data_IF_210198104098
#
_entry.id   IF_210198104098
#
_cell.length_a   1.000
_cell.length_b   1.000
_cell.length_c   1.000
_cell.angle_alpha   90.00
_cell.angle_beta   90.00
_cell.angle_gamma   90.00
#
_symmetry.space_group_name_H-M   'P 1'
#
loop_
_entity.id
_entity.type
_entity.pdbx_description
1 polymer ?
#
# COMPACT_ATOMS: atom_id res chain seq x y z
N UNK A 1 -25.74 41.18 -4.83
CA UNK A 1 -24.47 41.73 -3.97
C UNK A 1 -23.17 41.04 -4.64
N UNK A 2 -22.56 39.98 -4.32
CA UNK A 2 -22.17 39.29 -4.81
C UNK A 2 -21.57 39.39 -6.44
N UNK A 3 -23.21 38.95 -7.39
CA UNK A 3 -23.05 39.10 -8.46
C UNK A 3 -22.65 40.36 -9.01
N UNK A 4 -22.82 41.64 -9.01
CA UNK A 4 -22.55 42.79 -9.06
C UNK A 4 -20.71 43.12 -8.79
N UNK A 5 -20.57 42.51 -7.96
CA UNK A 5 -19.01 42.62 -7.51
C UNK A 5 -17.97 42.22 -8.57
N UNK A 6 -17.95 40.62 -8.97
CA UNK A 6 -18.01 40.03 -10.22
C UNK A 6 -17.64 40.48 -11.22
N UNK A 7 -18.78 41.21 -11.67
CA UNK A 7 -19.49 41.80 -13.00
C UNK A 7 -18.48 43.07 -12.91
N UNK A 8 -18.52 43.99 -11.86
CA UNK A 8 -17.90 44.90 -11.72
C UNK A 8 -16.40 44.63 -12.12
N UNK A 9 -15.65 43.87 -11.41
CA UNK A 9 -14.04 43.05 -11.61
C UNK A 9 -14.01 42.69 -12.74
N UNK A 10 -14.88 41.96 -13.65
CA UNK A 10 -14.68 41.27 -14.84
C UNK A 10 -14.79 42.84 -16.43
N UNK A 11 -15.39 43.71 -15.85
CA UNK A 11 -15.70 45.07 -16.62
C UNK A 11 -14.31 45.86 -16.76
N UNK A 12 -13.70 45.58 -15.60
CA UNK A 12 -12.05 46.31 -15.06
C UNK A 12 -11.16 45.72 -16.14
N UNK A 13 -10.80 44.36 -16.37
CA UNK A 13 -9.97 43.98 -16.82
C UNK A 13 -8.71 44.89 -16.70
N UNK A 14 -8.00 44.34 -15.71
CA UNK A 14 -6.51 44.67 -15.24
C UNK A 14 -6.37 44.59 -14.41
N UNK A 15 -4.88 43.96 -14.50
CA UNK A 15 -4.51 42.92 -13.58
C UNK A 15 -3.67 43.44 -12.38
N UNK A 16 -4.33 44.85 -11.88
CA UNK A 16 -2.77 45.81 -10.92
C UNK A 16 -3.85 46.14 -10.44
N UNK A 17 -4.16 46.18 -9.64
CA UNK A 17 -4.61 46.61 -8.68
C UNK A 17 -5.49 46.11 -7.34
N UNK A 18 -4.48 45.32 -6.37
CA UNK A 18 -4.89 44.85 -5.11
C UNK A 18 -3.88 45.87 -4.13
N UNK A 19 -5.11 46.72 -3.50
CA UNK A 19 -4.20 47.79 -2.72
C UNK A 19 -3.55 46.66 -1.58
N UNK A 20 -2.44 46.63 -1.29
CA UNK A 20 -1.68 46.04 -0.52
C UNK A 20 -1.51 46.53 0.62
N UNK A 21 -3.44 47.29 1.28
CA UNK A 21 -3.69 47.28 2.60
C UNK A 21 -5.23 47.50 3.38
N UNK A 22 -5.35 46.75 3.15
CA UNK A 22 -6.54 46.00 3.98
C UNK A 22 -6.10 45.19 5.00
N UNK A 23 -5.73 45.68 6.34
CA UNK A 23 -6.26 44.74 7.78
C UNK A 23 -7.67 43.97 7.47
N UNK A 24 -7.47 42.95 6.61
CA UNK A 24 -8.41 42.39 7.20
C UNK A 24 -8.42 41.61 8.66
N UNK A 25 -9.65 42.36 9.22
CA UNK A 25 -10.00 41.65 10.44
C UNK A 25 -10.79 40.27 10.18
N UNK A 26 -10.46 39.06 10.37
CA UNK A 26 -10.27 38.23 10.72
C UNK A 26 -11.82 38.10 11.43
N UNK A 27 -12.91 37.74 10.40
CA UNK A 27 -14.22 37.47 10.14
C UNK A 27 -14.72 35.98 11.50
N UNK A 28 -13.66 35.35 11.51
CA UNK A 28 -13.54 34.71 12.53
C UNK A 28 -13.24 34.28 14.08
N UNK A 29 -13.52 34.32 14.86
CA UNK A 29 -13.04 34.41 16.50
C UNK A 29 -11.57 33.48 16.98
N UNK A 30 -10.83 33.91 16.06
CA UNK A 30 -9.47 33.51 16.42
C UNK A 30 -9.03 32.43 18.02
N UNK A 31 -9.52 32.45 18.85
CA UNK A 31 -9.91 31.87 19.77
C UNK A 31 -10.01 30.76 19.96
N UNK A 32 -11.39 30.44 18.89
CA UNK A 32 -11.73 28.86 18.65
C UNK A 32 -11.41 28.14 17.76
N UNK A 33 -9.98 28.77 17.06
CA UNK A 33 -9.07 27.61 16.38
C UNK A 33 -7.85 27.45 17.07
N UNK A 34 -7.07 28.55 17.27
CA UNK A 34 -6.16 28.31 18.26
C UNK A 34 -6.66 28.45 20.06
N UNK A 35 -6.98 27.63 20.92
CA UNK A 35 -7.22 27.24 22.14
C UNK A 35 -5.79 28.49 23.20
N UNK A 36 -5.39 29.50 22.75
CA UNK A 36 -4.81 30.51 23.87
C UNK A 36 -5.63 30.45 25.07
N UNK A 37 -5.47 29.49 25.63
CA UNK A 37 -6.21 29.43 27.06
C UNK A 37 -5.06 29.48 27.74
N UNK A 38 -4.34 30.34 28.26
CA UNK A 38 -3.33 29.98 29.50
C UNK A 38 -4.07 29.31 30.52
N UNK A 39 -3.62 28.27 31.37
CA UNK A 39 -3.47 27.78 32.89
C UNK A 39 -5.17 27.86 33.57
N UNK A 40 -5.59 26.40 33.55
CA UNK A 40 -5.78 25.61 34.59
C UNK A 40 -6.14 24.39 33.98
N UNK A 41 -5.01 23.35 34.77
CA UNK A 41 -4.78 21.72 34.51
C UNK A 41 -6.12 21.47 35.11
N UNK A 42 -6.97 21.07 33.97
CA UNK A 42 -7.78 19.78 33.83
C UNK A 42 -7.99 19.41 32.76
N UNK A 43 -7.55 17.92 32.92
CA UNK A 43 -7.37 16.75 31.72
C UNK A 43 -8.88 16.85 31.28
N UNK A 44 -9.01 18.11 30.16
CA UNK A 44 -9.85 18.02 29.09
C UNK A 44 -9.94 16.83 28.04
N UNK A 45 -10.88 15.74 28.29
CA UNK A 45 -10.63 15.07 27.00
C UNK A 45 -11.09 15.58 25.68
N UNK A 46 -9.96 15.39 24.62
CA UNK A 46 -10.12 15.75 23.40
C UNK A 46 -11.44 15.02 22.93
N UNK A 47 -12.42 15.48 22.77
CA UNK A 47 -13.72 15.07 22.24
C UNK A 47 -13.31 14.10 20.74
N UNK A 48 -13.82 12.67 21.07
CA UNK A 48 -13.47 11.62 20.25
C UNK A 48 -15.02 12.06 18.23
N UNK A 49 -13.63 12.24 17.41
CA UNK A 49 -14.70 12.49 16.31
C UNK A 49 -15.02 11.39 15.76
N UNK A 50 -17.02 11.66 15.88
CA UNK A 50 -17.43 10.47 15.48
C UNK A 50 -18.09 10.80 14.24
N UNK A 51 -17.75 9.31 13.07
CA UNK A 51 -18.29 9.58 12.17
C UNK A 51 -19.99 9.06 12.11
N UNK A 52 -21.06 9.56 11.89
CA UNK A 52 -22.09 9.12 11.69
C UNK A 52 -22.63 9.02 9.84
N UNK A 53 -22.59 8.04 9.27
CA UNK A 53 -22.71 7.92 8.17
C UNK A 53 -21.70 8.78 7.01
N UNK A 54 -20.41 8.79 7.25
CA UNK A 54 -19.12 9.41 7.01
C UNK A 54 -19.10 11.08 6.93
N UNK A 55 -20.35 11.89 7.85
CA UNK A 55 -20.24 12.99 7.88
C UNK A 55 -19.48 13.28 9.34
N UNK A 56 -18.42 14.29 9.80
CA UNK A 56 -17.72 14.53 10.76
C UNK A 56 -18.69 15.31 11.48
N UNK A 57 -19.28 14.85 12.48
CA UNK A 57 -20.64 15.45 13.34
C UNK A 57 -20.57 16.57 14.76
N UNK A 58 -18.59 17.12 14.42
CA UNK A 58 -18.45 18.02 15.44
C UNK A 58 -18.97 19.65 15.71
N UNK A 59 -19.50 19.27 14.08
CA UNK A 59 -20.10 21.22 13.82
C UNK A 59 -21.39 21.22 14.44
N UNK A 60 -22.55 19.94 14.57
CA UNK A 60 -23.56 20.46 14.55
C UNK A 60 -24.12 19.26 15.35
N UNK A 61 -24.55 19.47 16.41
CA UNK A 61 -25.37 18.38 17.57
C UNK A 61 -26.72 18.15 17.18
N UNK A 62 -27.28 18.77 16.28
CA UNK A 62 -28.96 18.25 15.93
C UNK A 62 -29.07 17.49 14.52
N UNK A 63 -28.26 16.68 13.85
CA UNK A 63 -28.37 16.18 13.22
C UNK A 63 -27.85 16.96 11.00
N UNK A 64 -28.23 15.91 10.26
CA UNK A 64 -27.75 16.00 8.93
C UNK A 64 -27.38 17.52 8.47
N UNK A 65 -26.63 17.76 8.46
CA UNK A 65 -26.26 19.57 8.00
C UNK A 65 -27.30 19.59 6.38
N UNK A 66 -28.05 20.86 6.42
CA UNK A 66 -28.76 21.18 5.85
C UNK A 66 -27.90 22.03 4.85
N UNK A 67 -27.62 21.66 3.75
CA UNK A 67 -26.80 22.40 2.79
C UNK A 67 -26.87 21.19 1.32
N UNK A 68 -26.30 21.59 0.16
CA UNK A 68 -26.40 20.23 -0.74
C UNK A 68 -24.92 19.43 -0.20
N UNK A 69 -24.78 18.11 -0.59
CA UNK A 69 -24.10 17.02 -0.50
C UNK A 69 -22.51 17.49 -0.88
N UNK A 70 -21.86 17.30 -0.11
CA UNK A 70 -20.55 18.10 -0.56
C UNK A 70 -19.99 17.51 -1.79
N UNK A 71 -19.05 18.31 -3.55
CA UNK A 71 -19.01 17.58 -4.53
C UNK A 71 -18.13 15.88 -4.37
N UNK A 72 -18.60 15.43 -5.00
CA UNK A 72 -17.74 14.20 -5.31
C UNK A 72 -16.46 14.80 -5.53
N UNK A 73 -15.59 15.59 -6.02
CA UNK A 73 -14.48 15.42 -5.72
C UNK A 73 -13.69 15.52 -4.11
N UNK A 74 -14.71 16.60 -3.14
CA UNK A 74 -14.33 16.35 -2.01
C UNK A 74 -15.05 15.20 -0.87
N UNK A 75 -15.20 13.85 -1.48
CA UNK A 75 -15.74 12.93 -0.98
C UNK A 75 -14.54 11.83 -0.63
N UNK A 76 -13.63 12.41 -1.93
CA UNK A 76 -12.52 11.45 -1.53
C UNK A 76 -11.68 11.99 -0.45
N UNK A 77 -11.57 13.16 -0.01
CA UNK A 77 -10.63 13.37 1.16
C UNK A 77 -11.06 13.06 2.74
N UNK A 78 -12.08 12.22 2.96
CA UNK A 78 -13.05 11.75 3.74
C UNK A 78 -12.47 9.86 3.77
N UNK A 79 -12.65 9.43 2.35
CA UNK A 79 -11.70 7.96 2.43
C UNK A 79 -10.95 7.41 2.69
N UNK A 80 -9.88 8.68 2.31
CA UNK A 80 -8.83 8.44 2.63
C UNK A 80 -7.97 8.00 4.54
N UNK A 81 -8.58 8.72 5.31
CA UNK A 81 -8.80 8.61 6.49
C UNK A 81 -8.56 6.95 7.02
N UNK A 82 -9.77 6.74 6.45
CA UNK A 82 -10.19 4.89 6.89
C UNK A 82 -9.32 4.54 6.57
N UNK A 83 -8.41 4.25 5.75
CA UNK A 83 -7.54 3.61 4.65
C UNK A 83 -5.67 3.48 5.26
N UNK A 84 -5.83 4.51 6.01
CA UNK A 84 -4.76 5.22 6.47
C UNK A 84 -4.45 4.77 8.23
N UNK A 85 -5.51 3.72 8.43
CA UNK A 85 -5.77 3.22 10.13
C UNK A 85 -5.15 2.17 10.04
N UNK A 86 -4.30 1.37 10.67
CA UNK A 86 -3.34 0.64 11.05
C UNK A 86 -4.47 -1.24 11.22
N UNK A 87 -5.92 -0.68 11.66
CA UNK A 87 -6.95 -2.15 11.37
C UNK A 87 -7.03 -2.20 10.29
N UNK A 88 -7.34 -1.06 8.87
CA UNK A 88 -7.80 -1.21 7.97
C UNK A 88 -6.41 -2.14 6.93
N UNK A 89 -5.20 -1.25 7.18
CA UNK A 89 -3.92 -2.35 7.02
C UNK A 89 -3.96 -3.72 7.10
N UNK A 90 -4.21 -4.15 8.45
CA UNK A 90 -3.78 -5.77 8.72
C UNK A 90 -4.87 -5.98 8.04
N UNK A 91 -6.18 -5.49 8.12
CA UNK A 91 -7.25 -6.27 7.19
C UNK A 91 -7.03 -6.52 5.83
N UNK A 92 -6.42 -5.55 4.76
CA UNK A 92 -6.04 -5.32 3.71
C UNK A 92 -4.89 -6.69 3.31
N UNK A 93 -4.03 -6.67 4.08
CA UNK A 93 -2.72 -7.41 3.93
C UNK A 93 -3.37 -8.62 4.47
N UNK A 94 -4.45 -9.34 4.98
CA UNK A 94 -4.47 -10.45 6.31
C UNK A 94 -4.56 -11.40 4.90
N UNK A 95 -4.90 -11.43 3.37
CA UNK A 95 -4.98 -12.57 2.98
C UNK A 95 -3.56 -13.31 2.14
N UNK A 96 -2.88 -12.21 1.83
CA UNK A 96 -1.67 -12.38 1.72
C UNK A 96 -0.48 -12.62 2.99
N UNK A 97 -0.94 -12.39 4.10
CA UNK A 97 -0.15 -12.76 5.55
C UNK A 97 -0.41 -14.02 5.84
N UNK A 98 -1.60 -14.12 5.80
CA UNK A 98 -2.58 -16.04 6.17
C UNK A 98 -1.75 -17.02 5.27
N UNK A 99 -1.63 -16.96 4.05
CA UNK A 99 -1.27 -17.44 2.68
C UNK A 99 0.49 -17.45 3.14
N UNK A 100 1.02 -16.41 3.46
CA UNK A 100 2.61 -16.66 3.85
C UNK A 100 3.13 -17.00 4.98
N UNK A 101 2.11 -17.47 6.23
CA UNK A 101 2.00 -17.83 7.30
C UNK A 101 2.23 -17.00 8.15
N UNK A 102 2.26 -16.09 8.09
CA UNK A 102 2.57 -14.91 9.09
C UNK A 102 2.25 -14.96 9.85
N UNK A 103 3.06 -14.50 11.17
CA UNK A 103 2.55 -14.83 12.48
C UNK A 103 1.57 -13.90 13.13
N UNK A 104 0.51 -14.21 14.16
CA UNK A 104 -0.63 -13.52 13.96
C UNK A 104 -0.06 -11.88 14.63
N UNK A 105 0.62 -12.00 15.37
CA UNK A 105 1.46 -10.50 16.07
C UNK A 105 1.52 -9.20 15.16
N UNK A 106 2.09 -9.71 14.05
CA UNK A 106 2.16 -9.02 13.06
C UNK A 106 0.63 -8.27 12.75
N UNK A 107 -0.37 -8.97 12.78
CA UNK A 107 -1.38 -8.23 12.16
C UNK A 107 -2.47 -8.20 13.39
N UNK A 108 -1.74 -8.10 14.76
CA UNK A 108 -2.62 -8.00 15.95
C UNK A 108 -3.03 -6.42 15.88
N UNK A 109 -4.12 -5.36 15.86
CA UNK A 109 -4.25 -4.36 16.10
C UNK A 109 -5.62 -4.14 16.89
N UNK A 110 -5.58 -5.19 18.07
CA UNK A 110 -6.74 -5.11 19.02
C UNK A 110 -6.22 -3.70 19.39
N UNK A 111 -7.35 -3.09 19.83
CA UNK A 111 -7.56 -1.76 20.63
C UNK A 111 -7.31 -1.85 22.75
N UNK A 112 -6.94 -1.24 22.90
CA UNK A 112 -6.32 -1.09 24.23
C UNK A 112 -7.44 -1.77 25.32
N UNK A 113 -7.21 -3.00 25.46
CA UNK A 113 -8.72 -3.30 26.80
C UNK A 113 -9.24 -4.68 25.96
N UNK A 114 -9.29 -5.41 24.61
CA UNK A 114 -9.76 -6.50 24.05
C UNK A 114 -8.87 -7.54 24.42
N UNK A 115 -8.69 -8.47 25.76
CA UNK A 115 -7.91 -9.77 25.56
C UNK A 115 -6.32 -9.70 25.20
N UNK A 116 -5.40 -10.24 25.63
CA UNK A 116 -4.25 -10.76 25.79
C UNK A 116 -3.38 -10.07 24.11
N UNK A 117 -2.43 -9.24 24.35
CA UNK A 117 -1.52 -8.82 23.46
C UNK A 117 -0.84 -9.63 23.08
N UNK A 118 -0.40 -10.03 22.28
CA UNK A 118 0.71 -10.89 21.23
C UNK A 118 2.15 -10.37 21.79
N UNK A 119 2.94 -10.73 22.27
CA UNK A 119 4.28 -10.13 22.79
C UNK A 119 4.66 -10.50 21.31
N UNK A 120 5.66 -9.71 20.61
CA UNK A 120 6.12 -9.84 19.21
C UNK A 120 7.38 -10.42 20.20
N UNK A 121 8.17 -11.43 19.05
CA UNK A 121 9.86 -11.62 19.54
C UNK A 121 10.83 -10.69 20.05
N UNK A 122 11.54 -10.77 21.14
CA UNK A 122 12.32 -10.19 21.86
C UNK A 122 13.06 -9.33 20.23
N UNK A 123 13.83 -10.20 19.81
CA UNK A 123 15.05 -9.41 18.18
C UNK A 123 14.20 -8.73 17.53
N UNK A 124 12.54 -8.38 17.57
CA UNK A 124 12.02 -7.55 16.82
C UNK A 124 11.66 -6.17 17.45
N UNK A 125 11.31 -6.49 18.95
CA UNK A 125 11.46 -5.57 19.73
C UNK A 125 12.92 -4.74 19.99
N UNK A 126 13.73 -5.19 19.73
CA UNK A 126 15.24 -4.86 19.83
C UNK A 126 15.65 -3.84 19.02
N UNK A 127 14.96 -4.28 17.34
CA UNK A 127 14.94 -3.95 16.11
C UNK A 127 14.35 -3.27 16.19
N UNK A 128 12.64 -2.71 16.93
CA UNK A 128 12.27 -1.37 16.60
C UNK A 128 12.72 -0.17 17.51
N UNK A 129 13.32 -0.72 18.66
CA UNK A 129 14.09 0.31 19.65
C UNK A 129 15.12 0.98 18.91
N UNK A 130 16.11 0.31 18.27
CA UNK A 130 16.84 0.85 16.96
C UNK A 130 16.31 1.43 15.80
N UNK A 131 15.46 0.91 15.59
CA UNK A 131 14.68 1.67 14.19
C UNK A 131 14.04 3.45 14.94
N UNK A 132 13.68 3.18 16.07
CA UNK A 132 12.91 4.64 16.62
C UNK A 132 14.35 5.43 17.19
N UNK A 133 15.16 5.17 17.52
CA UNK A 133 16.67 5.46 17.90
C UNK A 133 17.15 6.01 16.62
N UNK A 134 17.31 6.00 15.51
CA UNK A 134 18.53 5.74 14.83
C UNK A 134 17.59 6.26 13.64
N UNK A 135 16.63 5.66 12.74
CA UNK A 135 15.91 5.54 11.81
C UNK A 135 15.45 6.99 10.82
N UNK A 136 15.81 8.07 11.70
CA UNK A 136 15.83 9.24 11.14
C UNK A 136 17.02 10.41 11.21
N UNK A 137 18.21 9.18 11.55
CA UNK A 137 19.94 9.57 11.44
C UNK A 137 20.27 8.96 10.28
N UNK A 138 21.40 9.62 10.20
CA UNK A 138 22.29 8.83 8.82
C UNK A 138 23.03 7.55 9.25
N UNK A 139 23.11 7.48 10.27
CA UNK A 139 23.72 6.15 11.20
C UNK A 139 22.40 4.82 10.93
N UNK A 140 21.54 5.21 10.47
CA UNK A 140 20.23 4.26 10.39
C UNK A 140 21.03 3.39 8.95
N UNK A 141 21.59 3.71 8.61
CA UNK A 141 22.15 2.77 6.99
C UNK A 141 23.63 2.03 7.87
N UNK A 142 24.17 2.34 8.56
CA UNK A 142 25.34 1.29 9.59
C UNK A 142 24.39 0.19 10.46
N UNK A 143 23.64 0.63 11.03
CA UNK A 143 22.87 -0.18 11.96
C UNK A 143 22.24 -0.88 11.17
N UNK A 144 21.48 -0.94 10.44
CA UNK A 144 20.49 -2.01 9.31
C UNK A 144 21.14 -3.06 8.89
N UNK A 145 22.77 -2.67 8.31
CA UNK A 145 23.50 -3.55 7.74
C UNK A 145 23.48 -4.88 8.70
N UNK A 146 23.57 -4.35 10.19
CA UNK A 146 23.77 -5.63 11.59
C UNK A 146 22.22 -6.39 11.40
N UNK A 147 21.33 -6.18 11.06
CA UNK A 147 20.08 -6.47 11.30
C UNK A 147 19.84 -7.54 10.15
N UNK A 148 19.56 -8.88 10.87
CA UNK A 148 19.74 -10.49 9.88
C UNK A 148 18.37 -9.98 9.11
N UNK A 149 18.49 -10.85 7.96
CA UNK A 149 17.47 -10.17 7.12
C UNK A 149 16.00 -10.66 7.75
N UNK A 150 15.71 -12.09 7.97
CA UNK A 150 14.56 -12.30 8.40
C UNK A 150 14.21 -11.38 9.75
N UNK A 151 14.67 -10.36 10.65
CA UNK A 151 14.27 -9.62 11.07
C UNK A 151 13.81 -8.69 10.26
N UNK A 152 14.95 -8.13 9.73
CA UNK A 152 14.23 -6.39 8.40
C UNK A 152 13.08 -7.22 7.52
N UNK A 153 12.49 -7.85 7.39
CA UNK A 153 11.72 -8.43 6.90
C UNK A 153 10.43 -8.62 7.50
N UNK A 154 10.58 -8.99 9.17
CA UNK A 154 9.78 -8.68 10.15
C UNK A 154 9.38 -7.78 10.20
N UNK A 155 10.34 -7.06 10.28
CA UNK A 155 10.06 -5.32 10.88
C UNK A 155 9.32 -4.66 10.22
N UNK A 156 9.47 -4.63 8.49
CA UNK A 156 8.61 -4.51 7.25
C UNK A 156 7.64 -4.55 7.03
N UNK A 157 6.81 -6.25 7.69
CA UNK A 157 5.52 -6.50 7.79
C UNK A 157 4.92 -5.47 9.24
N UNK A 158 6.03 -5.96 10.28
CA UNK A 158 5.30 -5.18 11.19
C UNK A 158 4.85 -3.89 11.18
N UNK A 159 5.61 -3.03 10.30
CA UNK A 159 5.72 -1.34 10.18
C UNK A 159 4.51 -1.42 8.88
N UNK A 160 4.13 -2.26 8.00
CA UNK A 160 3.58 -2.04 7.58
C UNK A 160 1.87 -2.04 7.46
N UNK A 161 1.41 -2.75 8.40
CA UNK A 161 0.14 -2.63 9.35
C UNK A 161 0.52 -1.41 10.13
N UNK A 162 1.13 -1.01 10.88
CA UNK A 162 0.82 0.08 11.83
C UNK A 162 1.61 1.42 11.74
N UNK A 163 2.61 1.40 11.54
CA UNK A 163 2.90 2.65 10.57
C UNK A 163 3.77 2.84 9.58
N UNK A 164 3.03 2.63 8.38
CA UNK A 164 4.32 2.57 7.09
C UNK A 164 5.81 3.00 7.43
N UNK A 165 6.84 2.66 6.56
CA UNK A 165 8.15 3.72 6.77
C UNK A 165 8.16 4.11 5.55
N UNK A 166 9.08 5.35 5.88
CA UNK A 166 9.41 6.47 4.60
C UNK A 166 9.81 5.63 4.23
N UNK A 167 10.41 6.40 2.37
CA UNK A 167 10.94 5.28 0.81
C UNK A 167 12.79 5.59 1.90
N UNK A 168 13.27 6.36 2.76
CA UNK A 168 14.36 6.48 2.87
C UNK A 168 14.67 5.13 3.97
N UNK A 169 14.12 5.02 5.15
CA UNK A 169 14.07 3.87 5.60
C UNK A 169 13.86 2.81 5.28
N UNK A 170 12.94 2.39 4.31
CA UNK A 170 12.37 1.12 3.83
C UNK A 170 13.58 0.92 2.84
N UNK A 171 14.09 1.36 1.91
CA UNK A 171 15.12 0.90 1.07
C UNK A 171 16.63 0.95 1.89
N UNK A 172 16.70 1.29 2.97
CA UNK A 172 17.57 1.14 3.64
C UNK A 172 17.76 -0.18 4.59
N UNK A 173 16.79 -0.59 5.01
CA UNK A 173 16.00 -1.99 5.53
C UNK A 173 16.40 -2.66 4.22
N UNK A 174 15.59 -2.83 3.51
CA UNK A 174 16.01 -3.60 2.18
C UNK A 174 17.63 -3.98 1.98
N UNK A 175 18.98 -2.75 2.08
CA UNK A 175 19.85 -2.52 1.64
C UNK A 175 20.27 -3.06 0.23
N UNK A 176 21.08 -3.61 -0.47
CA UNK A 176 21.91 -4.21 -1.41
C UNK A 176 20.79 -4.61 -2.54
N UNK A 177 20.08 -5.71 -1.56
CA UNK A 177 19.26 -6.72 -2.22
C UNK A 177 17.90 -5.91 -2.93
N UNK A 178 17.31 -4.61 -2.33
CA UNK A 178 16.24 -3.94 -2.44
C UNK A 178 14.84 -5.05 -2.14
N UNK A 179 15.06 -6.15 -1.85
CA UNK A 179 13.98 -6.71 -0.73
C UNK A 179 14.67 -7.49 0.42
N UNK A 180 13.74 -8.12 1.36
CA UNK A 180 14.15 -8.54 2.85
C UNK A 180 13.42 -10.17 2.85
N UNK A 181 13.97 -11.42 2.04
CA UNK A 181 14.36 -12.72 2.01
C UNK A 181 13.11 -12.51 1.03
N UNK A 182 13.60 -12.05 -0.30
CA UNK A 182 12.59 -12.26 -1.33
C UNK A 182 11.06 -11.76 -1.12
N UNK A 183 11.02 -10.37 -0.04
CA UNK A 183 9.94 -9.81 -0.15
C UNK A 183 9.87 -8.56 0.21
N UNK A 184 9.01 -7.94 -0.95
CA UNK A 184 9.03 -6.10 -1.03
C UNK A 184 7.93 -5.70 -0.47
N UNK A 185 7.40 -5.19 -0.07
CA UNK A 185 6.40 -4.50 0.93
C UNK A 185 6.43 -3.07 1.24
N UNK A 186 5.39 -2.43 -0.14
CA UNK A 186 5.40 -0.98 -0.06
C UNK A 186 4.03 0.01 0.63
N UNK A 187 4.19 0.37 1.23
CA UNK A 187 2.71 0.88 1.76
C UNK A 187 2.51 2.40 1.86
N UNK A 188 1.72 2.81 1.54
CA UNK A 188 1.43 4.49 1.41
C UNK A 188 1.01 5.16 -0.05
N UNK A 189 0.16 6.30 0.11
CA UNK A 189 0.17 6.91 -1.07
C UNK A 189 1.22 7.95 -1.33
N UNK A 190 1.99 8.14 -0.85
CA UNK A 190 3.28 9.12 -0.84
C UNK A 190 4.65 7.77 -1.01
N UNK A 191 4.64 6.61 -1.03
CA UNK A 191 5.78 5.73 -1.31
C UNK A 191 5.91 5.68 -2.65
N UNK A 192 7.40 5.21 -3.02
CA UNK A 192 7.51 5.15 -4.79
C UNK A 192 8.41 4.22 -4.64
N UNK A 193 7.98 3.64 -5.85
CA UNK A 193 8.56 1.73 -6.26
C UNK A 193 9.96 2.64 -7.04
N UNK A 194 10.79 1.66 -6.71
CA UNK A 194 11.97 2.28 -7.01
C UNK A 194 12.09 0.99 -8.00
N UNK A 195 12.42 1.44 -9.29
CA UNK A 195 12.84 0.00 -10.63
C UNK A 195 13.89 -0.90 -10.34
N UNK A 196 14.77 -0.17 -9.56
CA UNK A 196 16.13 -0.92 -9.46
C UNK A 196 15.81 -2.40 -8.18
N UNK A 197 14.65 -1.95 -7.67
CA UNK A 197 14.12 -3.11 -6.57
C UNK A 197 13.75 -4.43 -7.43
N UNK A 198 13.06 -3.99 -8.40
CA UNK A 198 12.61 -5.38 -9.18
C UNK A 198 13.41 -5.96 -10.41
N UNK A 199 14.71 -5.32 -10.70
CA UNK A 199 15.28 -5.90 -11.96
C UNK A 199 16.58 -6.13 -11.19
N UNK A 200 16.96 -6.05 -9.74
CA UNK A 200 18.56 -6.78 -9.00
C UNK A 200 19.02 -8.19 -9.48
N UNK A 201 17.80 -9.35 -9.44
CA UNK A 201 17.91 -10.62 -10.23
C UNK A 201 19.13 -11.13 -11.46
N UNK A 202 19.05 -9.95 -12.57
CA UNK A 202 19.54 -10.07 -13.98
C UNK A 202 21.00 -9.78 -13.57
N UNK A 203 21.52 -8.77 -13.14
CA UNK A 203 22.61 -7.87 -13.29
C UNK A 203 24.27 -8.46 -12.06
N UNK A 204 24.03 -8.86 -11.08
CA UNK A 204 25.11 -9.14 -10.71
C UNK A 204 26.19 -10.33 -11.51
N UNK A 205 25.51 -10.96 -11.93
CA UNK A 205 26.57 -11.97 -13.00
C UNK A 205 27.41 -11.26 -14.18
N UNK A 206 27.29 -9.70 -14.11
CA UNK A 206 27.59 -9.04 -15.82
C UNK A 206 28.48 -7.98 -15.29
N UNK A 207 29.60 -7.63 -13.72
CA UNK A 207 30.14 -7.02 -13.51
C UNK A 207 31.60 -7.64 -13.08
N UNK A 208 32.28 -8.23 -13.93
CA UNK A 208 33.63 -8.32 -14.34
C UNK A 208 33.94 -7.23 -15.88
N UNK A 209 34.49 -6.51 -15.05
CA UNK A 209 34.78 -5.62 -15.61
C UNK A 209 35.85 -6.32 -16.76
N UNK A 210 35.95 -5.74 -18.37
CA UNK A 210 37.27 -5.71 -18.87
C UNK A 210 38.21 -5.27 -18.36
N UNK A 211 39.00 -6.00 -17.82
CA UNK A 211 40.38 -5.53 -17.30
C UNK A 211 41.21 -5.45 -18.66
N UNK A 212 41.58 -4.46 -18.81
CA UNK A 212 42.63 -3.61 -20.31
C UNK A 212 43.68 -4.09 -19.27
N UNK A 213 44.20 -5.66 -19.40
CA UNK A 213 45.56 -6.71 -19.14
C UNK A 213 46.36 -6.10 -20.48
N UNK A 214 47.01 -5.08 -20.12
CA UNK A 214 48.32 -4.97 -20.71
C UNK A 214 49.63 -5.62 -19.96
N UNK A 215 49.52 -6.78 -20.39
CA UNK A 215 50.92 -7.43 -20.15
C UNK A 215 51.05 -8.09 -18.39
N UNK A 216 50.56 -10.13 -19.10
CA UNK A 216 51.59 -10.85 -18.79
C UNK A 216 52.18 -10.90 -16.87
N UNK A 217 51.53 -12.05 -16.81
CA UNK A 217 51.88 -12.46 -15.59
C UNK A 217 51.28 -14.07 -15.32
N UNK A 218 51.36 -15.62 -15.20
CA UNK A 218 51.23 -16.76 -15.16
C UNK A 218 50.15 -17.10 -14.85
N UNK A 219 49.88 -18.01 -15.87
CA UNK A 219 48.06 -18.58 -16.17
C UNK A 219 48.03 -20.03 -14.44
N UNK A 220 48.38 -19.81 -13.51
CA UNK A 220 48.01 -20.12 -12.61
C UNK A 220 47.14 -20.93 -12.36
N UNK A 221 46.15 -21.75 -13.28
CA UNK A 221 44.95 -22.84 -13.31
C UNK A 221 44.88 -24.02 -12.04
N UNK A 222 45.21 -23.41 -10.82
CA UNK A 222 45.16 -23.67 -9.19
C UNK A 222 44.33 -23.26 -8.91
N UNK A 223 43.04 -22.35 -8.89
CA UNK A 223 42.33 -22.03 -8.57
C UNK A 223 41.06 -22.57 -8.99
N UNK A 224 40.63 -23.58 -8.70
CA UNK A 224 39.54 -24.89 -8.66
C UNK A 224 38.81 -24.63 -7.59
N UNK A 225 37.58 -23.61 -8.26
CA UNK A 225 36.28 -24.57 -7.62
C UNK A 225 36.46 -24.78 -6.35
N UNK A 226 36.52 -24.09 -5.37
CA UNK A 226 35.69 -24.02 -4.28
C UNK A 226 33.88 -24.11 -4.30
N UNK A 227 33.93 -25.13 -4.60
CA UNK A 227 32.22 -25.60 -4.89
C UNK A 227 31.02 -25.62 -3.03
N UNK A 228 32.15 -25.69 -2.10
CA UNK A 228 31.39 -25.36 -0.92
C UNK A 228 31.84 -24.32 -0.31
N UNK A 229 32.54 -23.28 -0.76
CA UNK A 229 31.88 -21.60 -0.54
C UNK A 229 30.60 -21.56 -0.77
N UNK A 230 29.88 -21.35 0.56
CA UNK A 230 28.05 -20.92 -0.04
C UNK A 230 28.22 -19.38 -0.57
N UNK A 231 28.15 -19.57 -2.04
CA UNK A 231 28.34 -18.17 -3.09
C UNK A 231 27.53 -17.74 -2.53
N UNK A 232 27.37 -16.61 -2.28
CA UNK A 232 26.62 -15.07 -2.25
C UNK A 232 25.12 -15.27 -3.26
N UNK A 233 24.26 -16.19 -2.76
CA UNK A 233 23.09 -16.69 -4.26
C UNK A 233 22.27 -15.64 -3.51
N UNK A 234 21.92 -14.56 -4.03
CA UNK A 234 20.85 -13.87 -3.41
C UNK A 234 19.51 -13.82 -3.70
N UNK A 235 18.83 -14.46 -2.39
CA UNK A 235 17.52 -14.70 -2.63
C UNK A 235 16.76 -14.00 -3.67
N UNK A 236 16.10 -14.78 -4.64
CA UNK A 236 14.80 -14.36 -5.60
C UNK A 236 13.95 -13.78 -4.93
N UNK A 237 13.31 -12.26 -5.60
CA UNK A 237 12.20 -11.97 -4.92
C UNK A 237 10.77 -12.83 -5.31
N UNK A 238 10.49 -13.52 -4.66
CA UNK A 238 8.86 -14.31 -4.51
C UNK A 238 7.38 -13.38 -4.01
N UNK A 239 7.61 -12.72 -3.67
CA UNK A 239 6.19 -12.02 -2.75
C UNK A 239 6.34 -10.26 -2.89
N UNK A 240 5.66 -9.91 -3.54
CA UNK A 240 5.30 -8.34 -3.69
C UNK A 240 4.50 -7.93 -3.40
N UNK A 241 4.44 -6.67 -2.32
CA UNK A 241 3.07 -6.14 -2.18
C UNK A 241 2.72 -4.69 -2.31
N UNK A 242 2.27 -4.23 -2.85
CA UNK A 242 1.74 -2.58 -2.46
C UNK A 242 0.28 -2.31 -2.47
N UNK A 243 0.52 -1.36 -1.33
CA UNK A 243 -0.67 -0.73 -0.64
C UNK A 243 -1.06 0.38 -0.69
N UNK A 244 -2.26 1.33 -1.74
CA UNK A 244 -2.08 2.65 -1.69
C UNK A 244 -1.19 3.22 -2.15
N UNK A 245 -0.23 2.38 -3.03
CA UNK A 245 1.29 3.15 -3.83
C UNK A 245 0.90 3.08 -4.82
N UNK A 246 1.02 4.58 -6.12
CA UNK A 246 1.48 4.39 -6.90
C UNK A 246 2.16 3.04 -7.77
N UNK A 247 1.41 2.65 -9.04
CA UNK A 247 2.09 1.30 -9.24
C UNK A 247 2.20 1.80 -11.04
N UNK A 248 3.30 2.75 -11.48
CA UNK A 248 3.56 3.00 -12.93
C UNK A 248 3.28 1.60 -13.91
N UNK A 249 2.72 1.83 -15.18
CA UNK A 249 2.32 0.64 -15.83
C UNK A 249 3.38 -0.22 -16.34
N UNK A 250 4.78 0.76 -16.68
CA UNK A 250 5.95 0.48 -16.87
C UNK A 250 6.53 -0.42 -16.04
N UNK A 251 6.68 -0.21 -14.43
CA UNK A 251 6.73 -1.16 -13.48
C UNK A 251 6.53 -2.85 -13.91
N UNK A 252 5.29 -2.86 -14.10
CA UNK A 252 4.40 -3.86 -14.10
C UNK A 252 5.34 -5.38 -15.41
N UNK A 253 5.95 -4.76 -16.06
CA UNK A 253 7.12 -5.30 -16.94
C UNK A 253 8.27 -6.03 -16.24
N UNK A 254 8.43 -4.84 -15.33
CA UNK A 254 10.03 -5.43 -14.37
C UNK A 254 9.74 -6.22 -13.43
N UNK A 255 8.54 -6.54 -12.99
CA UNK A 255 7.94 -7.90 -12.58
C UNK A 255 9.16 -9.03 -12.48
N UNK A 256 9.51 -9.73 -11.58
CA UNK A 256 10.27 -10.88 -11.56
C UNK A 256 9.70 -12.50 -12.10
N UNK A 257 9.78 -13.22 -13.06
CA UNK A 257 9.46 -14.43 -13.22
C UNK A 257 9.21 -15.15 -11.90
N UNK A 258 10.15 -14.93 -11.06
CA UNK A 258 9.77 -15.62 -9.47
C UNK A 258 8.87 -15.52 -8.39
N UNK A 259 8.09 -14.39 -8.81
CA UNK A 259 7.15 -13.96 -7.95
C UNK A 259 6.17 -15.45 -7.85
N UNK A 260 5.99 -15.62 -6.65
CA UNK A 260 4.66 -16.49 -6.65
C UNK A 260 3.26 -15.40 -5.22
N UNK A 261 3.44 -14.41 -5.17
CA UNK A 261 2.81 -14.23 -4.10
C UNK A 261 2.75 -12.49 -5.01
N UNK A 262 1.64 -11.79 -5.24
CA UNK A 262 1.51 -10.69 -5.44
C UNK A 262 0.15 -9.51 -5.22
N UNK A 263 0.24 -9.39 -4.16
CA UNK A 263 -0.76 -8.11 -3.95
C UNK A 263 -0.94 -6.69 -4.62
N UNK A 264 -1.93 -6.02 -5.09
CA UNK A 264 -1.86 -5.11 -5.61
C UNK A 264 -3.33 -4.33 -5.09
N UNK A 265 -2.60 -3.77 -3.80
CA UNK A 265 -4.24 -3.49 -3.07
C UNK A 265 -4.09 -2.20 -3.03
N UNK A 266 -5.63 -1.27 -3.14
CA UNK A 266 -6.35 0.24 -3.45
C UNK A 266 -5.38 0.74 -4.15
N UNK A 267 -5.00 0.27 -5.32
CA UNK A 267 -4.19 1.39 -5.99
C UNK A 267 -4.94 2.58 -6.26
N UNK A 268 -4.26 3.56 -6.47
CA UNK A 268 -5.06 4.67 -6.96
C UNK A 268 -4.73 5.25 -8.36
N UNK A 269 -4.50 4.15 -8.96
CA UNK A 269 -4.79 4.30 -10.72
C UNK A 269 -5.17 2.51 -10.94
N UNK A 270 -5.93 2.80 -12.49
CA UNK A 270 -6.15 0.80 -13.40
C UNK A 270 -4.12 0.50 -13.25
N UNK A 271 -4.27 -0.48 -13.10
CA UNK A 271 -3.11 -1.80 -13.73
C UNK A 271 -3.56 -2.57 -14.46
N UNK A 272 -2.70 -3.00 -15.66
CA UNK A 272 -2.72 -3.85 -16.65
C UNK A 272 -2.89 -5.60 -16.25
N UNK A 273 -3.86 -5.63 -15.67
CA UNK A 273 -3.69 -7.02 -15.12
C UNK A 273 -3.79 -8.26 -15.82
N UNK A 274 -4.04 -8.01 -16.97
CA UNK A 274 -4.03 -8.79 -18.07
C UNK A 274 -2.64 -9.72 -18.44
N UNK A 275 -1.73 -8.53 -18.65
CA UNK A 275 -0.32 -9.18 -18.98
C UNK A 275 0.54 -9.68 -17.55
N UNK A 276 0.08 -9.99 -16.34
CA UNK A 276 0.66 -10.26 -15.43
C UNK A 276 0.84 -11.92 -15.51
N UNK A 277 -0.15 -12.69 -16.31
CA UNK A 277 0.22 -14.05 -16.31
C UNK A 277 1.49 -14.57 -17.51
N UNK A 278 1.98 -13.14 -17.90
CA UNK A 278 2.80 -13.80 -19.09
C UNK A 278 3.81 -13.23 -18.35
N UNK A 279 4.15 -12.15 -17.59
CA UNK A 279 5.49 -11.54 -16.50
C UNK A 279 5.56 -12.72 -15.53
N UNK A 280 4.85 -13.06 -14.47
CA UNK A 280 4.70 -13.66 -13.25
C UNK A 280 4.01 -14.90 -13.49
N UNK A 281 4.53 -16.20 -14.45
CA UNK A 281 3.66 -17.36 -14.36
C UNK A 281 3.90 -18.44 -13.32
N UNK A 282 4.51 -17.82 -12.40
CA UNK A 282 4.32 -18.96 -11.05
C UNK A 282 3.61 -17.99 -9.68
N UNK A 283 2.77 -17.18 -10.37
CA UNK A 283 1.94 -16.65 -9.65
C UNK A 283 1.14 -17.58 -8.43
N UNK A 284 0.72 -18.33 -7.13
CA UNK A 284 0.13 -18.69 -6.67
C UNK A 284 -1.14 -17.42 -6.22
N UNK A 285 -0.64 -16.78 -5.33
CA UNK A 285 -1.46 -16.42 -5.06
C UNK A 285 -1.72 -14.64 -5.29
N UNK A 286 -2.39 -13.91 -5.86
CA UNK A 286 -3.16 -12.73 -6.53
C UNK A 286 -4.23 -12.42 -5.71
N UNK A 287 -3.86 -10.98 -5.09
CA UNK A 287 -4.65 -10.50 -3.99
C UNK A 287 -4.74 -8.62 -5.10
N UNK A 288 -6.28 -8.61 -5.83
CA UNK A 288 -6.59 -7.51 -5.85
C UNK A 288 -7.07 -6.67 -5.47
N UNK A 289 -7.71 -6.72 -4.14
CA UNK A 289 -8.81 -6.20 -2.97
C UNK A 289 -8.83 -4.77 -2.82
N UNK A 290 -9.89 -4.10 -2.86
CA UNK A 290 -10.38 -2.66 -2.42
C UNK A 290 -9.53 -2.06 -3.73
N UNK A 291 -9.71 -2.58 -4.69
CA UNK A 291 -9.41 -1.96 -5.93
C UNK A 291 -10.62 -1.56 -6.64
N UNK A 292 -11.20 -0.12 -6.22
CA UNK A 292 -12.93 0.23 -7.27
C UNK A 292 -12.72 0.16 -8.79
N UNK A 293 -11.67 0.63 -9.29
CA UNK A 293 -11.31 0.11 -10.80
C UNK A 293 -11.49 -0.71 -11.51
N UNK A 294 -12.00 -1.59 -10.81
CA UNK A 294 -12.03 -3.21 -11.60
C UNK A 294 -13.81 -3.37 -11.42
N UNK A 295 -14.59 -2.56 -11.25
CA UNK A 295 -15.62 -2.36 -10.91
C UNK A 295 -16.72 -2.18 -12.43
N UNK A 296 -17.15 -2.82 -12.94
CA UNK A 296 -17.77 -3.08 -14.04
C UNK A 296 -18.94 -1.49 -14.06
N UNK A 297 -18.88 -0.24 -13.42
CA UNK A 297 -19.34 0.95 -13.49
C UNK A 297 -18.40 1.79 -13.29
N UNK A 298 -16.99 1.91 -13.56
CA UNK A 298 -16.09 2.37 -13.33
C UNK A 298 -15.25 1.85 -14.74
N UNK A 299 -14.66 0.99 -15.48
CA UNK A 299 -13.86 -0.05 -15.68
C UNK A 299 -13.71 1.19 -17.33
N UNK A 300 -12.80 1.74 -17.21
CA UNK A 300 -11.40 1.81 -18.57
C UNK A 300 -11.50 0.01 -19.22
N UNK A 301 -11.29 0.07 -20.36
CA UNK A 301 -11.01 -1.45 -20.95
C UNK A 301 -10.00 -2.03 -20.24
N UNK A 302 -9.08 -1.42 -20.01
CA UNK A 302 -7.03 -1.98 -19.49
C UNK A 302 -7.41 -2.33 -18.41
N UNK A 303 -8.42 -2.10 -17.15
CA UNK A 303 -8.86 -2.62 -15.88
C UNK A 303 -9.54 -3.51 -15.62
N UNK A 304 -10.33 -4.30 -16.98
CA UNK A 304 -11.46 -5.49 -17.16
C UNK A 304 -10.72 -7.03 -16.67
N UNK A 305 -11.42 -7.80 -15.60
CA UNK A 305 -10.69 -8.42 -15.71
C UNK A 305 -11.44 -9.54 -16.62
N UNK A 306 -11.98 -9.29 -17.39
CA UNK A 306 -13.03 -10.14 -18.15
C UNK A 306 -11.67 -10.63 -19.44
N UNK A 307 -10.73 -9.85 -19.57
CA UNK A 307 -9.31 -9.82 -20.71
C UNK A 307 -8.36 -10.78 -20.33
N UNK A 308 -8.34 -10.84 -18.76
CA UNK A 308 -7.19 -11.60 -18.33
C UNK A 308 -7.63 -13.41 -18.77
N UNK A 309 -6.59 -13.81 -19.71
CA UNK A 309 -6.29 -15.08 -19.91
C UNK A 309 -6.03 -16.30 -18.48
N UNK A 310 -7.05 -16.26 -18.09
CA UNK A 310 -6.77 -16.88 -17.02
C UNK A 310 -6.60 -18.87 -16.85
N UNK A 311 -6.90 -19.22 -18.19
CA UNK A 311 -6.50 -20.42 -18.64
C UNK A 311 -4.96 -20.41 -18.30
N UNK A 312 -3.88 -19.33 -18.49
CA UNK A 312 -2.60 -19.39 -18.73
C UNK A 312 -2.20 -20.00 -16.69
N UNK A 313 -2.66 -19.41 -16.02
CA UNK A 313 -2.82 -19.10 -14.33
C UNK A 313 -2.27 -20.62 -14.01
N UNK A 314 -1.70 -21.40 -14.42
CA UNK A 314 -1.74 -22.56 -13.92
C UNK A 314 -1.64 -23.09 -12.58
N UNK A 315 -0.77 -21.91 -11.60
CA UNK A 315 -0.27 -22.10 -10.65
C UNK A 315 -1.21 -21.17 -9.43
N UNK A 316 -2.08 -20.18 -10.08
CA UNK A 316 -2.48 -19.46 -9.16
C UNK A 316 -3.68 -20.79 -8.67
N UNK A 317 -3.62 -20.57 -6.96
CA UNK A 317 -4.77 -20.78 -6.03
C UNK A 317 -5.29 -20.28 -5.44
N UNK A 318 -4.98 -18.91 -5.29
CA UNK A 318 -6.15 -17.42 -4.16
C UNK A 318 -6.13 -16.24 -5.27
N UNK A 319 -7.41 -16.14 -5.31
CA UNK A 319 -6.96 -14.86 -6.12
C UNK A 319 -8.26 -14.05 -4.97
N UNK A 320 -7.92 -13.31 -4.40
CA UNK A 320 -8.46 -11.51 -3.55
C UNK A 320 -9.08 -10.49 -4.77
N UNK A 321 -10.41 -10.76 -4.39
CA UNK A 321 -11.30 -9.88 -5.20
C UNK A 321 -12.29 -8.75 -4.02
N UNK A 322 -12.00 -8.66 -2.99
CA UNK A 322 -12.98 -7.81 -1.70
C UNK A 322 -12.91 -6.25 -2.04
N UNK A 323 -14.35 -5.85 -1.59
CA UNK A 323 -14.51 -4.90 -1.62
C UNK A 323 -13.86 -4.36 -3.69
N UNK A 324 -14.42 -5.12 -4.55
CA UNK A 324 -14.03 -4.70 -5.80
C UNK A 324 -14.97 -4.56 -6.42
N UNK A 325 -16.62 -4.67 -6.52
CA UNK A 325 -17.70 -4.77 -6.92
C UNK A 325 -17.88 -5.40 -8.11
N UNK A 326 -17.00 -6.56 -7.90
CA UNK A 326 -17.02 -7.87 -8.94
C UNK A 326 -18.01 -9.25 -8.64
N UNK A 327 -18.94 -9.09 -9.50
CA UNK A 327 -19.84 -10.60 -9.61
C UNK A 327 -19.32 -11.62 -9.66
N UNK A 328 -20.18 -12.50 -8.80
CA UNK A 328 -19.81 -14.02 -9.16
C UNK A 328 -19.50 -14.81 -10.23
N UNK A 329 -20.20 -13.91 -11.40
CA UNK A 329 -19.78 -14.46 -12.70
C UNK A 329 -18.48 -14.67 -13.17
N UNK A 330 -17.51 -14.00 -12.69
CA UNK A 330 -15.35 -14.41 -12.48
C UNK A 330 -15.47 -15.07 -11.92
N UNK A 331 -16.11 -16.15 -10.86
CA UNK A 331 -15.71 -17.59 -10.16
C UNK A 331 -15.58 -18.44 -11.84
N UNK A 332 -16.94 -18.34 -12.35
CA UNK A 332 -17.06 -19.36 -13.37
C UNK A 332 -15.70 -19.26 -14.49
N UNK A 333 -15.70 -18.02 -14.69
CA UNK A 333 -14.30 -17.38 -15.87
C UNK A 333 -12.96 -17.91 -15.20
N UNK A 334 -12.55 -17.62 -13.83
CA UNK A 334 -11.53 -18.17 -13.32
C UNK A 334 -11.45 -19.49 -13.63
N UNK A 335 -12.14 -20.13 -13.10
CA UNK A 335 -12.42 -21.97 -12.70
C UNK A 335 -13.06 -22.41 -14.33
N UNK A 336 -12.84 -21.89 -15.52
CA UNK A 336 -13.24 -22.76 -16.82
C UNK A 336 -12.14 -23.52 -16.93
N UNK A 337 -12.06 -25.15 -17.35
CA UNK A 337 -10.89 -26.00 -17.59
C UNK A 337 -9.77 -26.16 -16.50
N UNK A 338 -10.24 -25.98 -15.39
CA UNK A 338 -9.21 -26.21 -13.94
C UNK A 338 -9.71 -27.51 -13.33
N UNK A 339 -8.09 -28.28 -12.84
CA UNK A 339 -8.62 -29.12 -11.86
C UNK A 339 -8.94 -28.87 -10.71
N UNK A 340 -7.94 -27.76 -10.22
CA UNK A 340 -8.30 -27.53 -9.08
C UNK A 340 -8.63 -26.18 -8.87
N UNK A 341 -10.01 -25.92 -8.48
CA UNK A 341 -10.51 -24.08 -8.36
C UNK A 341 -9.67 -23.47 -7.59
N UNK A 342 -9.84 -22.50 -8.36
CA UNK A 342 -9.23 -21.32 -7.72
C UNK A 342 -9.91 -21.10 -6.45
N UNK A 343 -9.59 -20.48 -4.96
CA UNK A 343 -10.41 -20.23 -3.99
C UNK A 343 -10.42 -18.28 -4.61
N UNK A 344 -11.54 -17.93 -4.29
CA UNK A 344 -12.07 -17.00 -4.57
C UNK A 344 -12.65 -15.81 -3.50
N UNK A 345 -11.89 -14.76 -3.27
CA UNK A 345 -11.79 -14.21 -1.27
C UNK A 345 -12.80 -13.01 -1.94
N UNK A 346 -13.66 -12.50 -1.12
CA UNK A 346 -14.41 -11.55 -1.23
C UNK A 346 -15.32 -10.73 -2.33
N UNK A 347 -15.98 -12.21 -3.17
CA UNK A 347 -16.88 -12.00 -3.74
C UNK A 347 -18.64 -11.53 -3.24
N UNK A 348 -18.28 -10.65 -3.78
CA UNK A 348 -20.08 -9.98 -3.37
C UNK A 348 -21.06 -11.31 -3.45
N UNK A 349 -21.75 -11.77 -2.56
CA UNK A 349 -22.62 -12.48 -2.88
C UNK A 349 -23.74 -12.19 -3.56
N UNK A 350 -24.18 -12.68 -4.45
CA UNK A 350 -25.35 -12.11 -5.62
C UNK A 350 -26.54 -12.09 -4.13
N UNK A 351 -26.77 -10.84 -3.97
CA UNK A 351 -27.73 -10.13 -3.09
C UNK A 351 -28.86 -10.58 -3.74
N UNK A 352 -29.47 -12.00 -3.18
CA UNK A 352 -30.73 -12.62 -3.45
C UNK A 352 -31.76 -11.83 -2.59
N UNK A 353 -32.24 -11.30 -3.70
CA UNK A 353 -33.20 -10.02 -3.46
C UNK A 353 -34.24 -10.75 -2.64
N UNK A 354 -34.19 -10.77 -1.03
CA UNK A 354 -35.08 -11.27 -0.42
C UNK A 354 -36.08 -10.44 -1.24
N UNK A 355 -37.02 -11.06 -1.75
CA UNK A 355 -38.57 -10.16 -2.02
C UNK A 355 -39.14 -11.05 -0.23
N UNK A 356 -39.08 -9.86 0.26
CA UNK A 356 -39.95 -9.42 1.32
C UNK A 356 -41.51 -9.12 0.59
N UNK A 357 -42.11 -10.23 0.34
CA UNK A 357 -43.38 -9.99 0.06
C UNK A 357 -43.88 -9.13 1.41
N UNK A 358 -44.12 -8.47 1.80
CA UNK A 358 -45.10 -7.06 2.44
C UNK A 358 -46.00 -7.15 1.69
N UNK A 359 -46.51 -8.78 2.30
CA UNK A 359 -48.19 -8.85 2.11
C UNK A 359 -48.40 -7.56 2.94
N UNK A 360 -49.55 -6.63 2.43
CA UNK A 360 -50.36 -6.16 3.39
C UNK A 360 -51.71 -6.17 2.57
#
# INVERSE_FOLDING_TARGET
RGEQFRHQQNLLRSPSHIPTSLQTKPTLPLAQIFGTGSGSSDAGMRPQVTLVEGVPTYAYPNGAVPGPRPPRSWMLLFDEGERREPKWRAIALRLLFEDLRVPPWVCDVREEGEGGYMVPPLALECARMLLEAYGDTEDWAEVARYIPAHVRRDLVRWYAVRKPLGNATLYTLYGEEAHAEGELLVVGPEATLRRVALVKGKQTNRRMQPAQSTEREEATWDEFDSWDEPGDTTTPLTTFALVMTPLPNELLTYLPPTLTHLALLALPQPVRVYRLPEISPLLETLDLSYNDWLSNNGSTAEGSLERVPWRRWQRLRVLGLRVCGIGADIATKVNVERWTDVEIVGLDEPISRSTSNRES
#
